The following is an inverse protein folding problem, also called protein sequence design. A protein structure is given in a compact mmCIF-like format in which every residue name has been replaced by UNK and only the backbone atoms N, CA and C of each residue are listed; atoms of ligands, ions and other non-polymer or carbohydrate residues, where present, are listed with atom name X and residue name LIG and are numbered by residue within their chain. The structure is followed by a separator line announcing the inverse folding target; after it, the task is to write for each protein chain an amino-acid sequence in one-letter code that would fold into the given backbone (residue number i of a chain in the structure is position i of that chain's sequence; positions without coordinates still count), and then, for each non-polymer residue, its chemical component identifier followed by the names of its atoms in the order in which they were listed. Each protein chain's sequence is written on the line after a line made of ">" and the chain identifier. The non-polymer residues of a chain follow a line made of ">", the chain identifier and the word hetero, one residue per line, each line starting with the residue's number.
data_IF_660938613946
#
_entry.id   IF_660938613946
#
_cell.length_a   1.000
_cell.length_b   1.000
_cell.length_c   1.000
_cell.angle_alpha   90.00
_cell.angle_beta   90.00
_cell.angle_gamma   90.00
#
_symmetry.space_group_name_H-M   'P 1'
#
loop_
_entity.id
_entity.type
_entity.pdbx_description
1 polymer ?
#
# COMPACT_ATOMS: atom_id res chain seq x y z
N UNK A 1 14.74 25.93 -61.37
CA UNK A 1 13.91 24.49 -60.83
C UNK A 1 14.50 23.87 -60.73
N UNK A 2 14.09 23.63 -59.56
CA UNK A 2 13.33 22.74 -58.49
C UNK A 2 14.74 21.22 -58.41
N UNK A 3 14.71 20.73 -57.29
CA UNK A 3 14.10 20.49 -56.26
C UNK A 3 15.34 19.81 -54.99
N UNK A 4 15.95 20.49 -54.08
CA UNK A 4 16.51 20.28 -53.18
C UNK A 4 15.79 18.84 -52.64
N UNK A 5 16.08 17.70 -52.57
CA UNK A 5 15.14 16.77 -51.52
C UNK A 5 16.13 16.98 -50.13
N UNK A 6 14.74 17.11 -49.27
CA UNK A 6 15.04 17.38 -47.89
C UNK A 6 14.91 15.91 -47.46
N UNK A 7 16.12 15.19 -46.96
CA UNK A 7 16.68 14.11 -46.13
C UNK A 7 16.42 14.56 -44.49
N UNK A 8 14.81 14.50 -44.20
CA UNK A 8 14.40 14.55 -42.90
C UNK A 8 14.99 13.31 -42.20
N UNK A 9 15.53 13.52 -41.56
CA UNK A 9 15.94 12.78 -40.17
C UNK A 9 15.26 11.99 -39.67
N UNK A 10 15.33 10.55 -40.11
CA UNK A 10 14.72 9.45 -39.40
C UNK A 10 15.77 9.02 -38.71
N UNK A 11 15.52 9.44 -37.27
CA UNK A 11 16.13 9.12 -35.70
C UNK A 11 15.01 8.39 -35.38
N UNK A 12 14.99 7.06 -35.44
CA UNK A 12 13.61 6.62 -34.07
C UNK A 12 13.85 7.21 -33.03
N UNK A 13 12.58 7.10 -32.20
CA UNK A 13 12.47 7.94 -31.18
C UNK A 13 12.87 6.96 -30.19
N UNK A 14 13.86 6.41 -29.52
CA UNK A 14 14.82 5.54 -29.09
C UNK A 14 14.36 5.55 -27.67
N UNK A 15 14.41 7.05 -27.17
CA UNK A 15 13.74 7.37 -25.58
C UNK A 15 12.21 6.95 -25.41
N UNK A 16 11.31 6.98 -26.19
CA UNK A 16 9.93 6.52 -25.97
C UNK A 16 10.31 4.58 -25.65
N UNK A 17 10.82 3.95 -26.52
CA UNK A 17 11.07 2.64 -26.51
C UNK A 17 12.15 2.00 -24.96
N UNK A 18 12.59 2.84 -24.26
CA UNK A 18 13.29 2.61 -23.48
C UNK A 18 12.29 2.98 -21.71
N UNK A 19 11.55 3.59 -22.42
CA UNK A 19 10.56 4.15 -21.16
C UNK A 19 9.38 2.90 -21.40
N UNK A 20 8.92 2.46 -22.45
CA UNK A 20 8.00 1.17 -22.59
C UNK A 20 8.70 0.05 -21.88
N UNK A 21 10.10 -0.69 -22.39
CA UNK A 21 10.83 -1.55 -22.30
C UNK A 21 10.66 -1.59 -20.40
N UNK A 22 11.01 0.00 -19.71
CA UNK A 22 11.24 -0.14 -18.68
C UNK A 22 9.83 -0.34 -17.81
N UNK A 23 8.51 0.01 -18.29
CA UNK A 23 7.62 -0.07 -17.87
C UNK A 23 6.97 -1.73 -18.02
N UNK A 24 7.42 -1.82 -18.87
CA UNK A 24 7.19 -3.94 -18.94
C UNK A 24 8.45 -4.59 -18.08
N UNK A 25 9.36 -4.15 -17.61
CA UNK A 25 10.21 -4.42 -16.76
C UNK A 25 9.74 -4.85 -15.13
N UNK A 26 9.13 -3.60 -15.13
CA UNK A 26 8.41 -3.51 -13.75
C UNK A 26 7.20 -4.03 -13.66
N UNK A 27 6.34 -4.77 -14.62
CA UNK A 27 5.12 -4.85 -14.95
C UNK A 27 5.75 -6.79 -14.66
N UNK A 28 6.71 -7.05 -15.33
CA UNK A 28 6.90 -8.09 -14.74
C UNK A 28 7.75 -8.96 -13.68
N UNK A 29 8.15 -7.64 -13.05
CA UNK A 29 8.71 -7.69 -11.98
C UNK A 29 7.29 -7.72 -10.62
N UNK A 30 6.34 -6.95 -11.04
CA UNK A 30 5.69 -6.65 -9.52
C UNK A 30 4.33 -7.82 -9.69
N UNK A 31 4.11 -8.49 -10.95
CA UNK A 31 3.55 -9.72 -11.08
C UNK A 31 3.20 -10.61 -10.15
N UNK A 32 4.74 -11.50 -9.90
CA UNK A 32 5.11 -11.90 -9.12
C UNK A 32 4.90 -11.69 -7.61
N UNK A 33 5.63 -10.38 -7.35
CA UNK A 33 5.16 -9.73 -5.91
C UNK A 33 4.05 -9.68 -5.52
N UNK A 34 3.25 -9.19 -6.18
CA UNK A 34 1.67 -9.04 -5.87
C UNK A 34 1.04 -10.14 -5.92
N UNK A 35 1.56 -11.68 -6.40
CA UNK A 35 0.90 -12.84 -6.40
C UNK A 35 1.37 -12.82 -4.81
N UNK A 36 2.44 -12.60 -4.79
CA UNK A 36 2.94 -12.99 -3.15
C UNK A 36 1.83 -12.55 -2.02
N UNK A 37 2.00 -11.07 -2.12
CA UNK A 37 1.43 -10.17 -1.30
C UNK A 37 -0.63 -11.12 -0.85
N UNK A 38 -0.75 -10.66 -2.27
CA UNK A 38 -2.27 -11.28 -2.39
C UNK A 38 -2.41 -12.76 -1.51
N UNK A 39 -1.95 -13.60 -2.22
CA UNK A 39 -1.86 -14.98 -1.21
C UNK A 39 -1.65 -14.73 0.25
N UNK A 40 -1.32 -13.84 0.83
CA UNK A 40 -1.04 -13.18 2.04
C UNK A 40 -1.89 -12.59 2.44
N UNK A 41 -2.81 -11.95 2.03
CA UNK A 41 -4.03 -10.99 2.22
C UNK A 41 -3.35 -9.62 2.27
N UNK A 42 -2.31 -9.28 1.70
CA UNK A 42 -1.94 -7.73 1.97
C UNK A 42 -3.04 -7.10 0.80
N UNK A 43 -3.95 -6.52 1.33
CA UNK A 43 -4.57 -5.43 0.31
C UNK A 43 -3.80 -4.15 -0.72
N UNK A 44 -3.98 -4.12 -1.69
CA UNK A 44 -3.44 -3.01 -2.30
C UNK A 44 -3.30 -1.97 -2.14
N UNK A 45 -3.73 -1.03 -0.43
CA UNK A 45 -3.66 0.13 -0.10
C UNK A 45 -2.33 0.06 0.96
N UNK A 46 -2.28 -1.18 1.98
CA UNK A 46 -1.31 -1.51 2.02
C UNK A 46 0.25 -1.58 1.29
N UNK A 47 -0.02 -2.28 0.11
CA UNK A 47 1.61 -2.20 -0.94
C UNK A 47 1.41 -0.60 -1.58
N UNK A 48 0.61 0.14 -1.34
CA UNK A 48 0.93 1.30 -1.77
C UNK A 48 1.82 2.90 -1.02
N UNK A 49 1.08 1.90 0.58
CA UNK A 49 2.17 2.93 1.22
C UNK A 49 2.96 2.28 1.43
N UNK A 50 3.27 0.91 1.52
CA UNK A 50 4.72 0.72 1.75
C UNK A 50 6.03 1.22 0.12
N UNK A 51 4.93 0.93 -1.03
CA UNK A 51 5.58 1.79 -1.99
C UNK A 51 6.37 3.14 -1.97
N UNK A 52 4.91 3.97 -1.77
CA UNK A 52 5.19 5.36 -1.49
C UNK A 52 6.40 5.79 -0.06
N UNK A 53 6.30 4.59 0.46
CA UNK A 53 7.45 4.93 1.81
C UNK A 53 8.85 4.36 1.06
N UNK A 54 8.78 3.40 0.18
CA UNK A 54 10.21 3.15 -0.63
C UNK A 54 10.43 4.53 -1.39
N UNK A 55 9.62 5.10 -2.41
CA UNK A 55 9.92 6.33 -2.92
C UNK A 55 10.41 7.59 -2.35
N UNK A 56 9.73 7.73 -0.98
CA UNK A 56 10.41 8.85 -0.51
C UNK A 56 11.74 8.55 0.10
N UNK A 57 12.01 7.55 0.79
CA UNK A 57 13.12 7.14 1.07
C UNK A 57 14.28 7.37 0.36
N UNK A 58 14.25 6.64 -1.26
CA UNK A 58 14.61 6.79 -2.00
C UNK A 58 15.11 8.29 -2.69
N UNK A 59 13.97 8.90 -3.15
CA UNK A 59 14.35 10.06 -3.09
C UNK A 59 14.96 11.37 -2.26
N UNK A 60 14.90 11.52 -0.96
CA UNK A 60 15.52 11.47 0.33
C UNK A 60 17.08 11.13 0.21
N UNK A 61 17.38 9.77 -0.06
CA UNK A 61 18.84 9.17 0.01
C UNK A 61 20.14 9.51 -1.61
N UNK A 62 19.17 9.26 -2.61
CA UNK A 62 19.60 8.99 -3.59
C UNK A 62 19.84 10.39 -5.16
N UNK A 63 18.54 11.49 -4.21
CA UNK A 63 18.50 12.76 -5.10
C UNK A 63 18.62 13.38 -4.69
N UNK A 64 19.53 13.76 -3.33
CA UNK A 64 20.38 14.79 -2.60
C UNK A 64 21.34 15.52 -3.37
N UNK A 65 20.95 16.48 -2.90
CA UNK A 65 21.87 17.54 -3.85
C UNK A 65 23.33 17.97 -2.57
N UNK A 66 24.41 17.98 -3.58
CA UNK A 66 25.84 18.06 -2.93
C UNK A 66 25.37 19.34 -1.95
N UNK A 67 25.71 19.53 -0.41
CA UNK A 67 26.06 20.81 0.48
C UNK A 67 24.38 20.87 0.58
N UNK A 68 23.45 20.66 0.13
CA UNK A 68 22.24 20.90 0.79
C UNK A 68 20.73 19.82 0.94
N UNK A 69 20.20 19.64 2.62
CA UNK A 69 19.33 18.95 2.75
C UNK A 69 18.22 19.44 1.61
N UNK A 70 17.82 17.73 2.06
CA UNK A 70 16.18 17.96 1.03
C UNK A 70 15.27 18.21 2.17
N UNK A 71 13.91 18.79 1.01
CA UNK A 71 13.22 19.56 1.96
C UNK A 71 11.87 18.30 1.30
N UNK A 72 10.90 18.18 2.44
CA UNK A 72 9.80 17.71 1.68
C UNK A 72 9.05 18.09 0.21
N UNK A 73 9.07 19.50 0.42
CA UNK A 73 8.70 20.18 -0.74
C UNK A 73 9.22 19.56 -2.36
N UNK A 74 10.97 19.54 -2.07
CA UNK A 74 11.78 18.83 -3.43
C UNK A 74 11.47 17.53 -3.70
N UNK A 75 11.14 16.84 -2.74
CA UNK A 75 10.77 15.01 -3.19
C UNK A 75 9.60 15.01 -3.55
N UNK A 76 8.42 15.45 -3.06
CA UNK A 76 6.85 15.91 -3.44
C UNK A 76 6.98 16.10 -4.94
N UNK A 77 7.70 16.94 -5.38
CA UNK A 77 8.19 17.10 -6.95
C UNK A 77 8.75 16.18 -7.61
N UNK A 78 9.80 15.24 -6.95
CA UNK A 78 9.96 14.44 -7.23
C UNK A 78 9.82 13.11 -7.67
N UNK A 79 9.40 12.86 -6.35
CA UNK A 79 7.95 11.82 -6.12
C UNK A 79 6.61 11.60 -7.29
N UNK A 80 5.95 12.80 -6.89
CA UNK A 80 4.89 12.89 -7.32
C UNK A 80 4.00 13.24 -6.38
N UNK A 81 4.14 12.56 -5.06
CA UNK A 81 3.45 12.30 -3.87
C UNK A 81 3.28 14.01 -3.23
N UNK A 82 1.89 14.15 -2.53
CA UNK A 82 1.79 15.26 -2.27
C UNK A 82 2.67 15.89 -0.77
N UNK A 83 3.14 17.12 -0.16
CA UNK A 83 3.65 17.20 0.28
C UNK A 83 3.11 16.79 2.19
N UNK A 84 1.65 16.67 2.31
CA UNK A 84 0.99 15.93 3.40
C UNK A 84 1.95 14.84 3.28
N UNK A 85 1.66 13.69 2.13
CA UNK A 85 2.08 12.31 2.52
C UNK A 85 3.44 11.97 2.51
N UNK A 86 4.20 13.04 2.01
CA UNK A 86 5.74 12.88 2.03
C UNK A 86 6.30 13.53 3.47
N UNK A 87 5.61 14.29 4.27
CA UNK A 87 5.48 14.95 5.44
C UNK A 87 5.06 13.66 6.61
N UNK A 88 4.16 12.94 5.65
CA UNK A 88 3.18 11.34 6.94
C UNK A 88 3.81 10.87 7.01
N UNK A 89 5.22 10.28 5.56
CA UNK A 89 6.14 9.24 5.39
C UNK A 89 7.23 9.51 6.26
N UNK A 90 7.94 10.81 6.20
CA UNK A 90 8.90 11.30 7.11
C UNK A 90 8.43 11.30 8.24
N UNK A 91 7.51 11.47 9.40
CA UNK A 91 7.02 11.29 10.17
C UNK A 91 7.03 9.95 10.75
N UNK A 92 6.85 9.56 10.40
CA UNK A 92 6.34 7.65 10.66
C UNK A 92 7.98 6.87 10.74
N UNK A 93 9.09 7.51 10.51
CA UNK A 93 10.65 6.98 10.27
C UNK A 93 10.97 6.99 11.93
N UNK A 94 9.80 7.14 12.93
CA UNK A 94 10.39 6.93 14.47
C UNK A 94 9.21 6.61 15.14
N UNK A 95 8.32 6.22 14.41
CA UNK A 95 7.12 5.35 14.96
C UNK A 95 6.07 4.18 13.85
N UNK A 96 7.05 3.12 14.51
CA UNK A 96 6.48 1.85 14.09
C UNK A 96 5.14 2.14 12.70
N UNK A 97 5.88 1.57 11.56
CA UNK A 97 4.72 1.40 10.20
C UNK A 97 3.71 0.42 10.65
N UNK A 98 3.36 0.14 11.91
CA UNK A 98 2.62 -1.41 12.15
C UNK A 98 0.91 -0.42 12.60
N UNK A 99 0.74 0.49 13.07
CA UNK A 99 -0.84 0.95 13.25
C UNK A 99 -1.52 1.66 11.88
N UNK A 100 -0.80 1.69 11.18
CA UNK A 100 -1.73 2.46 9.82
C UNK A 100 -1.75 1.20 9.08
N UNK A 101 -0.52 0.23 8.74
CA UNK A 101 -0.99 -0.71 8.18
C UNK A 101 -1.86 -1.55 8.48
N UNK A 102 -1.65 -1.74 9.70
CA UNK A 102 -2.62 -2.69 10.40
C UNK A 102 -4.47 -2.00 10.23
N UNK A 103 -4.69 -0.70 10.68
CA UNK A 103 -5.83 -0.27 10.40
C UNK A 103 -6.37 -0.25 9.11
N UNK A 104 -5.71 -0.51 7.60
CA UNK A 104 -6.11 -0.89 6.36
C UNK A 104 -5.75 -2.39 6.46
N UNK A 105 -5.37 -3.08 7.27
CA UNK A 105 -5.30 -4.64 6.83
C UNK A 105 -6.74 -5.01 7.78
N UNK A 106 -6.81 -4.47 8.71
CA UNK A 106 -8.28 -4.95 9.71
C UNK A 106 -9.87 -4.28 8.95
N UNK A 107 -9.83 -3.20 8.15
CA UNK A 107 -10.85 -2.96 7.17
C UNK A 107 -10.63 -4.36 5.44
N UNK A 108 -9.70 -3.96 4.91
CA UNK A 108 -9.58 -5.16 4.22
C UNK A 108 -10.15 -6.65 4.52
N UNK A 109 -9.29 -7.08 5.56
CA UNK A 109 -10.00 -8.47 6.39
C UNK A 109 -11.15 -8.16 6.41
N UNK A 110 -12.08 -7.20 7.04
CA UNK A 110 -13.36 -7.05 6.96
C UNK A 110 -13.96 -7.49 5.79
N UNK A 111 -13.53 -6.44 4.78
CA UNK A 111 -14.25 -7.19 3.70
C UNK A 111 -14.27 -8.42 3.00
N UNK A 112 -12.99 -8.82 3.27
CA UNK A 112 -12.75 -10.08 2.21
C UNK A 112 -13.37 -11.27 3.71
N UNK A 113 -13.55 -11.22 4.73
CA UNK A 113 -14.80 -12.02 5.65
C UNK A 113 -16.17 -11.84 5.09
N UNK A 114 -16.44 -10.66 4.90
CA UNK A 114 -18.10 -10.42 4.30
C UNK A 114 -18.37 -11.81 3.28
N UNK A 115 -17.14 -11.29 2.15
CA UNK A 115 -17.60 -11.99 0.63
C UNK A 115 -16.75 -13.70 0.89
N UNK A 116 -16.47 -14.07 1.80
CA UNK A 116 -15.71 -15.24 1.42
C UNK A 116 -16.36 -16.21 2.72
N UNK A 117 -16.91 -15.38 3.74
CA UNK A 117 -17.15 -16.46 4.96
C UNK A 117 -18.75 -17.12 4.91
N UNK A 118 -18.98 -18.09 4.62
CA UNK A 118 -20.75 -18.26 4.14
C UNK A 118 -21.16 -18.03 5.33
N UNK A 119 -21.58 -17.95 6.39
CA UNK A 119 -22.19 -17.09 7.81
C UNK A 119 -22.23 -15.85 7.19
N UNK A 120 -21.93 -14.89 6.90
CA UNK A 120 -22.42 -13.38 6.33
C UNK A 120 -22.13 -13.88 4.52
N UNK A 121 -23.04 -15.10 4.65
CA UNK A 121 -23.49 -14.93 2.83
C UNK A 121 -25.08 -15.55 2.55
N UNK A 122 -25.86 -14.77 1.98
CA UNK A 122 -27.25 -15.27 1.52
C UNK A 122 -27.21 -16.45 1.13
N UNK A 123 -29.08 -16.81 1.37
CA UNK A 123 -29.26 -18.28 0.64
C UNK A 123 -28.57 -18.26 -0.95
N UNK A 124 -28.36 -17.48 -1.40
CA UNK A 124 -27.47 -17.70 -2.70
C UNK A 124 -26.16 -17.71 -2.69
N UNK A 125 -25.46 -17.42 -1.45
CA UNK A 125 -24.02 -17.52 -1.53
C UNK A 125 -23.35 -16.07 -2.27
N UNK A 126 -23.91 -14.97 -2.04
CA UNK A 126 -23.72 -13.50 -2.19
C UNK A 126 -23.51 -13.17 -1.07
N UNK A 127 -22.69 -12.16 -0.56
CA UNK A 127 -22.81 -11.33 0.48
C UNK A 127 -23.77 -10.95 1.01
N UNK A 128 -24.27 -11.58 2.48
CA UNK A 128 -25.41 -10.75 2.75
C UNK A 128 -25.45 -9.46 3.54
N UNK A 129 -26.95 -8.68 3.22
CA UNK A 129 -27.27 -7.54 3.78
C UNK A 129 -27.29 -7.74 5.35
N UNK A 130 -25.99 -6.52 6.14
CA UNK A 130 -25.93 -7.53 7.50
C UNK A 130 -26.31 -5.93 7.84
N UNK A 131 -27.49 -6.26 9.22
CA UNK A 131 -27.47 -4.80 10.18
C UNK A 131 -26.48 -4.25 10.98
N UNK A 132 -26.50 -3.10 11.06
CA UNK A 132 -24.99 -2.70 12.14
C UNK A 132 -25.17 -3.32 13.16
N UNK A 133 -25.95 -3.42 14.28
CA UNK A 133 -25.99 -4.01 15.58
C UNK A 133 -26.92 -5.07 15.41
N UNK A 134 -26.33 -6.59 16.05
CA UNK A 134 -27.87 -7.51 17.07
C UNK A 134 -26.45 -8.57 17.20
N UNK A 135 -27.61 -9.79 17.89
CA UNK A 135 -27.31 -10.84 18.35
C UNK A 135 -26.75 -11.57 17.56
N UNK A 136 -26.62 -11.83 16.03
CA UNK A 136 -26.37 -13.05 15.11
C UNK A 136 -25.85 -12.57 14.42
N UNK A 137 -25.99 -12.54 12.47
CA UNK A 137 -25.13 -12.63 11.71
C UNK A 137 -25.33 -10.48 11.24
N UNK A 138 -24.09 -9.91 11.83
CA UNK A 138 -24.80 -8.87 11.99
C UNK A 138 -23.15 -8.03 11.47
N UNK A 139 -23.15 -6.54 11.38
CA UNK A 139 -21.69 -5.86 10.78
C UNK A 139 -20.87 -5.87 12.14
N UNK A 140 -21.05 -5.65 13.40
CA UNK A 140 -20.30 -5.99 14.61
C UNK A 140 -20.19 -7.12 14.62
N UNK A 141 -20.36 -8.09 14.67
CA UNK A 141 -20.11 -9.14 14.83
C UNK A 141 -18.81 -9.45 13.96
N UNK A 142 -18.59 -9.01 12.54
CA UNK A 142 -18.08 -9.27 11.38
C UNK A 142 -16.59 -8.62 11.82
N UNK A 143 -16.86 -6.67 11.98
CA UNK A 143 -15.60 -6.68 12.56
C UNK A 143 -15.40 -6.80 13.65
N UNK A 144 -16.24 -7.15 14.45
CA UNK A 144 -15.33 -8.20 16.41
C UNK A 144 -14.35 -9.77 15.68
N UNK A 145 -14.94 -10.40 14.51
CA UNK A 145 -14.09 -11.48 14.10
C UNK A 145 -12.99 -11.34 13.37
N UNK A 146 -13.07 -9.78 12.59
CA UNK A 146 -11.69 -9.88 11.68
C UNK A 146 -11.25 -8.83 12.09
N UNK A 147 -11.45 -8.07 12.98
CA UNK A 147 -10.25 -6.27 13.32
C UNK A 147 -10.16 -7.06 14.86
N UNK A 148 -10.75 -8.23 15.85
CA UNK A 148 -10.04 -8.25 17.04
C UNK A 148 -9.50 -9.60 16.84
N UNK A 149 -9.37 -10.83 16.26
CA UNK A 149 -8.81 -11.70 16.21
C UNK A 149 -7.06 -11.57 15.97
N UNK A 150 -6.67 -10.89 16.22
CA UNK A 150 -5.43 -10.68 15.97
C UNK A 150 -4.32 -10.22 17.54
N UNK A 151 -5.31 -9.82 18.54
CA UNK A 151 -4.80 -9.48 19.90
C UNK A 151 -4.52 -10.68 20.49
N UNK A 152 -4.17 -11.69 20.21
CA UNK A 152 -3.96 -13.28 20.92
C UNK A 152 -2.05 -13.87 21.00
N UNK A 153 -1.36 -12.31 20.38
CA UNK A 153 -0.24 -12.84 20.64
C UNK A 153 1.01 -11.28 21.20
N UNK A 154 0.50 -10.78 22.76
CA UNK A 154 1.01 -9.71 22.82
C UNK A 154 1.10 -9.57 24.70
N UNK A 155 -0.17 -10.58 24.75
CA UNK A 155 -0.21 -11.06 26.36
C UNK A 155 0.75 -11.34 27.24
N UNK A 156 2.05 -11.76 26.92
CA UNK A 156 3.06 -12.39 27.06
C UNK A 156 3.89 -11.57 28.14
N UNK A 157 4.11 -10.05 28.07
CA UNK A 157 4.93 -9.27 28.85
C UNK A 157 4.46 -7.94 29.28
N UNK A 158 2.84 -7.88 29.94
CA UNK A 158 2.63 -6.96 30.52
C UNK A 158 1.55 -7.46 31.63
N UNK A 159 1.41 -9.25 32.11
CA UNK A 159 0.74 -9.87 33.56
C UNK A 159 2.30 -9.64 34.14
N UNK A 160 3.44 -9.13 34.26
CA UNK A 160 4.84 -9.24 35.74
C UNK A 160 4.85 -8.19 36.45
N UNK A 161 4.17 -7.41 35.86
CA UNK A 161 4.41 -6.14 37.16
C UNK A 161 3.05 -5.95 37.75
N UNK A 162 2.10 -6.82 37.72
CA UNK A 162 0.62 -6.39 38.46
C UNK A 162 0.54 -7.62 39.66
N UNK A 163 1.53 -7.84 40.55
CA UNK A 163 2.10 -9.02 41.68
C UNK A 163 3.01 -8.19 42.45
N UNK A 164 3.66 -7.37 42.38
CA UNK A 164 3.96 -6.37 43.21
C UNK A 164 3.51 -5.20 43.71
N UNK A 165 1.96 -5.15 44.02
CA UNK A 165 1.46 -4.23 44.82
C UNK A 165 -0.02 -4.44 44.96
#
# INVERSE_FOLDING_TARGET
>A
MLTILTIGNIIPNVKQDVKKTLFAAIVRLLQPLVRILLRNGVPYGTFADLAKHVYVKVAMEEFSLPKRKQTASRVSIITGLTRKEVSRVQGISDTGNEETVERYNRAARVVTGWVRDSRFSDINGNPAELVVEGSGTSFSELVRRYCYSHDGLGLGHLRRNLAIL
#
